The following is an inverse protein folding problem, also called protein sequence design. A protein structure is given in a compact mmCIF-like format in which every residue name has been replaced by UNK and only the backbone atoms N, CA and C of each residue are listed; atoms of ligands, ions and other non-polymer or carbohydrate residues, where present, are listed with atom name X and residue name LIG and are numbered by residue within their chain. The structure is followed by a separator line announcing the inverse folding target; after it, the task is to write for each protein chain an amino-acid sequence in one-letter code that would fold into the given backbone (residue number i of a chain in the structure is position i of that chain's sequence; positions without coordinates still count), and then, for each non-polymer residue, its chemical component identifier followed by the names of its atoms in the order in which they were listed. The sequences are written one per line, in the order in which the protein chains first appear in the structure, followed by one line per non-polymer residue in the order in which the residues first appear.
data_IF_603200270305
#
_entry.id   IF_603200270305
#
_cell.length_a   1.000
_cell.length_b   1.000
_cell.length_c   1.000
_cell.angle_alpha   90.00
_cell.angle_beta   90.00
_cell.angle_gamma   90.00
#
_symmetry.space_group_name_H-M   'P 1'
#
loop_
_entity.id
_entity.type
_entity.pdbx_description
1 polymer ?
#
# COMPACT_ATOMS: atom_id res chain seq x y z
N UNK A 1 1.72 -18.85 3.85
CA UNK A 1 1.91 -17.44 4.10
C UNK A 1 2.55 -16.57 2.61
N UNK A 2 1.80 -15.54 1.99
CA UNK A 2 1.91 -15.44 0.72
C UNK A 2 2.03 -13.33 0.52
N UNK A 3 3.27 -13.58 0.38
CA UNK A 3 3.91 -11.82 0.52
C UNK A 3 4.02 -10.76 -0.80
N UNK A 4 3.02 -10.52 -0.61
CA UNK A 4 3.03 -9.61 -2.57
C UNK A 4 3.85 -8.63 -2.52
N UNK A 5 4.36 -7.85 -1.55
CA UNK A 5 5.16 -6.68 -2.18
C UNK A 5 6.26 -6.24 -0.73
N UNK A 6 7.64 -6.95 -1.31
CA UNK A 6 8.92 -6.11 -0.46
C UNK A 6 9.25 -4.96 -0.93
N UNK A 7 8.92 -3.55 -0.34
CA UNK A 7 9.32 -2.09 -0.24
C UNK A 7 11.10 -2.47 -0.16
N UNK A 8 11.64 -2.29 -1.01
CA UNK A 8 13.33 -2.40 -1.02
C UNK A 8 13.82 -0.88 -1.25
N UNK A 9 14.89 -0.13 -0.31
CA UNK A 9 15.65 0.63 -0.86
C UNK A 9 16.51 0.24 -1.91
N UNK A 10 16.49 0.41 -3.28
CA UNK A 10 16.62 -0.49 -3.96
C UNK A 10 18.35 0.19 -4.24
N UNK A 11 18.78 1.29 -3.89
CA UNK A 11 20.60 1.74 -3.97
C UNK A 11 21.17 0.64 -3.29
N UNK A 12 20.85 0.50 -2.30
CA UNK A 12 21.36 -0.75 -0.78
C UNK A 12 20.66 -1.95 -0.77
N UNK A 13 19.92 -2.11 -1.48
CA UNK A 13 19.19 -3.99 -1.39
C UNK A 13 18.40 -3.83 -0.13
N UNK A 14 18.29 -2.91 1.00
CA UNK A 14 17.96 -3.11 2.09
C UNK A 14 16.18 -2.99 1.92
N UNK A 15 15.55 -3.84 3.25
CA UNK A 15 13.85 -4.02 3.03
C UNK A 15 13.88 -2.78 3.90
N UNK A 16 12.40 -2.08 3.26
CA UNK A 16 11.83 -0.96 4.28
C UNK A 16 10.47 -1.42 4.66
N UNK A 17 9.70 -1.65 3.80
CA UNK A 17 8.28 -2.42 3.96
C UNK A 17 7.73 -3.28 3.73
N UNK A 18 7.04 -4.10 4.39
CA UNK A 18 6.00 -5.08 3.89
C UNK A 18 5.09 -4.45 3.47
N UNK A 19 4.54 -5.55 2.67
CA UNK A 19 2.64 -4.62 1.64
C UNK A 19 2.40 -6.18 1.53
N UNK A 20 0.99 -6.15 2.32
CA UNK A 20 0.35 -7.38 1.89
C UNK A 20 -1.24 -6.77 0.64
N UNK A 21 -1.56 -7.04 -0.68
CA UNK A 21 -2.54 -6.28 -1.58
C UNK A 21 -3.96 -6.89 -1.04
N UNK A 22 -4.93 -6.07 -1.14
CA UNK A 22 -6.14 -6.58 -1.29
C UNK A 22 -6.95 -5.74 -2.26
N UNK A 23 -7.16 -6.92 -3.40
CA UNK A 23 -8.86 -6.02 -3.97
C UNK A 23 -10.15 -4.98 -3.11
N UNK A 24 -10.65 -4.81 -3.23
CA UNK A 24 -11.45 -3.61 -3.04
C UNK A 24 -12.91 -4.57 -2.21
N UNK A 25 -13.31 -5.83 -3.20
CA UNK A 25 -14.12 -6.87 -2.55
C UNK A 25 -12.98 -8.07 -1.66
N UNK A 26 -12.11 -7.60 -1.61
CA UNK A 26 -11.17 -8.63 -0.67
C UNK A 26 -11.21 -8.66 0.70
N UNK A 27 -11.84 -9.78 1.77
CA UNK A 27 -11.83 -9.71 2.73
C UNK A 27 -10.79 -9.59 3.65
N UNK A 28 -10.33 -8.41 4.56
CA UNK A 28 -9.28 -8.27 5.57
C UNK A 28 -9.54 -8.58 6.81
N UNK A 29 -8.84 -9.62 7.06
CA UNK A 29 -9.24 -10.78 8.69
C UNK A 29 -7.65 -10.53 9.03
N UNK A 30 -7.30 -9.32 10.19
CA UNK A 30 -6.35 -9.44 11.15
C UNK A 30 -6.23 -10.62 11.54
N UNK A 31 -6.70 -11.73 11.83
CA UNK A 31 -6.47 -12.88 12.09
C UNK A 31 -6.17 -14.05 11.86
N UNK A 32 -5.78 -13.48 10.75
CA UNK A 32 -5.33 -14.64 9.52
C UNK A 32 -4.05 -15.01 9.74
N UNK A 33 -3.88 -16.48 9.06
CA UNK A 33 -2.22 -17.06 9.35
C UNK A 33 -1.62 -15.94 8.71
N UNK A 34 -1.46 -15.04 7.45
CA UNK A 34 -1.10 -14.59 6.60
C UNK A 34 -0.66 -13.13 7.14
N UNK A 35 -1.81 -12.59 7.82
CA UNK A 35 -1.62 -11.17 8.37
C UNK A 35 -0.66 -11.64 9.63
N UNK A 36 -1.02 -12.06 10.85
CA UNK A 36 0.02 -12.53 11.79
C UNK A 36 1.38 -13.03 11.57
N UNK A 37 1.41 -13.66 10.27
CA UNK A 37 2.94 -13.71 9.98
C UNK A 37 3.38 -12.25 9.52
N UNK A 38 2.74 -11.92 8.48
CA UNK A 38 3.29 -10.09 8.02
C UNK A 38 3.91 -9.41 9.13
N UNK A 39 2.91 -9.02 10.36
CA UNK A 39 3.38 -8.98 11.41
C UNK A 39 4.54 -9.26 12.20
N UNK A 40 4.85 -10.53 12.07
CA UNK A 40 5.62 -10.96 13.48
C UNK A 40 6.91 -10.80 12.15
N UNK A 41 7.16 -10.90 11.50
CA UNK A 41 8.45 -10.37 9.65
C UNK A 41 8.59 -9.23 10.59
N UNK A 42 7.27 -7.99 10.27
CA UNK A 42 8.20 -6.85 10.20
C UNK A 42 8.55 -6.56 11.47
N UNK A 43 7.72 -7.07 12.52
CA UNK A 43 8.44 -6.49 13.93
C UNK A 43 9.74 -7.23 14.27
N UNK A 44 10.21 -8.70 13.33
CA UNK A 44 11.20 -8.85 13.74
C UNK A 44 12.55 -8.30 12.72
N UNK A 45 12.31 -7.63 11.43
CA UNK A 45 12.47 -6.28 10.69
C UNK A 45 13.00 -5.55 11.15
N UNK A 46 12.06 -5.16 12.50
CA UNK A 46 11.99 -3.58 12.46
C UNK A 46 11.63 -2.54 11.69
N UNK A 47 10.50 -3.41 10.44
CA UNK A 47 10.50 -2.42 9.47
C UNK A 47 8.41 -2.50 9.57
N UNK A 48 8.13 -1.15 9.22
CA UNK A 48 6.60 -0.83 8.83
C UNK A 48 6.25 -2.33 7.80
N UNK A 49 4.74 -3.12 8.53
CA UNK A 49 4.02 -3.58 7.84
C UNK A 49 2.58 -3.29 7.53
N UNK A 50 1.98 -3.56 6.24
CA UNK A 50 0.81 -2.66 6.09
C UNK A 50 -0.01 -3.54 5.15
N UNK A 51 -1.19 -3.48 5.20
CA UNK A 51 -2.56 -4.06 4.46
C UNK A 51 -2.77 -2.80 3.37
N UNK A 52 -2.83 -2.96 1.99
CA UNK A 52 -3.25 -2.14 1.06
C UNK A 52 -4.39 -2.51 0.43
N UNK A 53 -5.69 -2.20 0.59
CA UNK A 53 -6.46 -2.49 -0.30
C UNK A 53 -6.88 -1.36 -1.72
N UNK A 54 -6.99 -2.17 -2.29
CA UNK A 54 -6.75 -1.22 -3.96
C UNK A 54 -7.52 -1.64 -4.93
N UNK A 55 -8.85 -0.66 -5.18
CA UNK A 55 -9.47 -0.86 -6.56
C UNK A 55 -9.68 0.63 -7.28
N UNK A 56 -11.21 0.69 -8.05
CA UNK A 56 -11.30 1.18 -8.92
C UNK A 56 -12.62 1.71 -9.08
N UNK A 57 -12.85 3.26 -9.02
CA UNK A 57 -14.35 3.98 -9.31
C UNK A 57 -15.14 3.25 -9.73
N UNK A 58 -15.07 2.88 -10.80
CA UNK A 58 -16.15 2.39 -12.23
C UNK A 58 -15.63 0.80 -12.26
N UNK A 59 -15.48 0.13 -11.72
CA UNK A 59 -15.69 -1.42 -11.96
C UNK A 59 -16.30 -2.34 -10.96
N UNK A 60 -16.79 -3.59 -11.87
CA UNK A 60 -17.89 -4.07 -10.93
C UNK A 60 -17.40 -5.59 -10.51
N UNK A 61 -17.56 -5.80 -9.20
CA UNK A 61 -17.17 -7.20 -9.05
C UNK A 61 -15.57 -7.63 -9.35
N UNK A 62 -15.05 -8.88 -9.06
CA UNK A 62 -14.17 -9.45 -8.60
C UNK A 62 -12.98 -9.24 -9.84
N UNK A 63 -13.71 -9.38 -11.28
CA UNK A 63 -12.97 -9.04 -12.61
C UNK A 63 -13.35 -8.45 -13.82
N UNK A 64 -14.86 -7.13 -13.17
CA UNK A 64 -15.27 -6.80 -14.00
C UNK A 64 -14.23 -5.59 -14.99
N UNK A 65 -14.95 -5.37 -16.08
CA UNK A 65 -14.38 -4.62 -16.97
C UNK A 65 -14.19 -3.32 -16.27
N UNK A 66 -12.87 -2.69 -16.07
CA UNK A 66 -12.69 -1.22 -15.83
C UNK A 66 -12.75 -0.41 -16.95
N UNK A 67 -13.90 0.58 -16.57
CA UNK A 67 -14.06 1.52 -17.55
C UNK A 67 -13.35 2.64 -17.57
N UNK A 68 -12.94 3.16 -19.28
CA UNK A 68 -12.27 3.79 -19.53
C UNK A 68 -11.94 5.33 -18.54
N UNK A 69 -12.92 6.00 -18.35
CA UNK A 69 -12.72 6.82 -17.16
C UNK A 69 -12.98 6.34 -15.35
N UNK A 70 -12.61 5.08 -15.45
CA UNK A 70 -12.14 4.52 -13.51
C UNK A 70 -10.81 5.40 -13.20
N UNK A 71 -10.98 5.63 -11.96
CA UNK A 71 -10.18 6.32 -11.29
C UNK A 71 -9.59 5.19 -10.17
N UNK A 72 -7.67 4.60 -10.11
CA UNK A 72 -7.43 3.88 -9.67
C UNK A 72 -7.51 4.48 -8.01
N UNK A 73 -7.88 3.89 -6.85
CA UNK A 73 -7.41 4.29 -5.69
C UNK A 73 -7.11 3.36 -4.11
N UNK A 74 -6.32 3.72 -3.34
CA UNK A 74 -5.65 2.66 -2.17
C UNK A 74 -6.19 2.95 -1.03
N UNK A 75 -6.03 1.94 -0.12
CA UNK A 75 -6.31 2.46 1.14
C UNK A 75 -5.62 1.59 2.01
N UNK A 76 -4.51 1.99 2.86
CA UNK A 76 -3.59 1.64 3.41
C UNK A 76 -4.02 1.51 5.19
N UNK A 77 -3.51 0.43 5.89
CA UNK A 77 -3.74 -0.47 6.67
C UNK A 77 -2.72 -0.63 7.57
N UNK A 78 -1.80 0.33 8.40
CA UNK A 78 -0.83 -0.17 9.22
C UNK A 78 -1.54 -1.32 10.32
N UNK A 79 -0.65 -2.09 10.12
CA UNK A 79 -0.68 -3.34 10.57
C UNK A 79 -0.06 -4.08 12.28
N UNK A 80 1.41 -3.04 12.69
CA UNK A 80 2.83 -2.93 13.49
C UNK A 80 3.08 -1.75 14.07
N UNK A 81 3.43 -1.63 15.06
CA UNK A 81 3.48 0.16 15.49
C UNK A 81 4.65 0.63 14.55
N UNK A 82 5.49 0.23 14.09
CA UNK A 82 6.23 0.67 13.13
C UNK A 82 5.73 1.18 12.09
N UNK A 83 4.39 0.55 11.59
CA UNK A 83 3.06 1.17 10.42
C UNK A 83 2.78 2.30 11.13
N UNK A 84 2.22 2.30 12.31
CA UNK A 84 1.55 3.72 12.93
C UNK A 84 2.10 4.61 13.18
N UNK A 85 3.96 4.75 13.11
CA UNK A 85 4.64 5.27 12.89
C UNK A 85 4.95 6.32 12.07
N UNK A 86 4.26 5.48 10.46
CA UNK A 86 5.26 5.62 9.57
C UNK A 86 4.40 7.29 8.61
N UNK A 87 3.61 7.17 9.11
CA UNK A 87 3.20 8.80 8.62
C UNK A 87 2.44 8.47 7.74
N UNK A 88 1.71 7.65 7.22
CA UNK A 88 0.37 6.48 6.45
C UNK A 88 -0.68 7.87 5.83
N UNK A 89 -0.69 8.68 4.60
CA UNK A 89 -1.45 9.74 4.19
C UNK A 89 -2.40 9.03 4.35
N UNK A 90 -3.67 9.77 4.78
CA UNK A 90 -5.13 9.93 5.19
C UNK A 90 -5.63 11.14 5.69
N UNK A 91 -6.71 11.48 4.81
CA UNK A 91 -7.61 12.59 4.74
C UNK A 91 -8.22 12.47 5.70
N UNK A 92 -8.11 11.82 6.68
CA UNK A 92 -8.52 11.41 8.12
C UNK A 92 -9.90 9.89 7.81
N UNK A 93 -10.30 9.39 8.80
CA UNK A 93 -10.91 8.31 8.85
C UNK A 93 -11.12 6.91 7.42
N UNK A 94 -9.89 6.61 7.59
CA UNK A 94 -9.39 5.28 6.82
C UNK A 94 -10.05 6.03 4.49
N UNK A 95 -9.70 6.96 4.76
CA UNK A 95 -9.97 7.51 3.71
C UNK A 95 -9.11 7.16 1.97
N UNK A 96 -9.49 6.39 1.31
CA UNK A 96 -9.05 6.37 -0.33
C UNK A 96 -8.07 7.19 -0.37
N UNK A 97 -7.08 6.87 -0.72
CA UNK A 97 -5.90 8.08 -1.21
C UNK A 97 -5.96 7.49 -2.80
N UNK A 98 -5.73 8.75 -3.70
CA UNK A 98 -4.77 8.47 -5.16
C UNK A 98 -3.86 7.69 -5.56
N UNK A 99 -3.74 7.59 -6.62
CA UNK A 99 -2.61 6.65 -6.26
C UNK A 99 -1.01 7.17 -6.82
N UNK A 100 -1.49 9.11 -7.24
CA UNK A 100 0.10 10.07 -6.99
C UNK A 100 0.29 9.96 -6.03
N UNK A 101 -0.83 9.94 -4.75
CA UNK A 101 -0.36 10.07 -3.35
C UNK A 101 0.37 8.72 -2.67
N UNK A 102 -0.30 7.90 -3.34
CA UNK A 102 0.47 6.71 -2.65
C UNK A 102 1.62 6.24 -3.29
N UNK A 103 1.76 6.36 -4.30
CA UNK A 103 3.20 6.41 -4.48
C UNK A 103 4.32 7.14 -4.27
N UNK A 104 3.93 8.71 -3.99
CA UNK A 104 4.28 9.72 -3.41
C UNK A 104 4.68 9.06 -2.17
N UNK A 105 3.96 8.77 -1.73
CA UNK A 105 4.69 8.07 -0.06
C UNK A 105 5.24 6.62 0.24
N UNK A 106 5.50 6.05 -1.11
CA UNK A 106 6.16 4.71 -1.17
C UNK A 106 7.67 5.28 -1.28
N UNK A 107 8.04 6.37 -1.91
CA UNK A 107 9.14 7.33 -2.11
C UNK A 107 9.51 7.83 -0.93
N UNK A 108 8.46 8.42 -0.29
CA UNK A 108 8.94 9.12 1.38
C UNK A 108 9.11 7.92 2.26
N UNK A 109 8.64 6.58 2.24
CA UNK A 109 9.49 5.59 3.31
C UNK A 109 10.33 5.33 2.62
N UNK A 110 10.91 5.29 1.22
CA UNK A 110 12.41 5.07 0.93
C UNK A 110 13.60 6.09 1.63
N UNK A 111 13.04 7.35 1.89
CA UNK A 111 13.96 8.70 2.27
C UNK A 111 14.14 9.26 0.85
N UNK A 112 13.04 9.06 0.06
CA UNK A 112 13.19 9.92 -1.61
C UNK A 112 11.56 10.64 -1.99
N UNK A 113 12.21 11.55 -2.83
CA UNK A 113 11.34 12.71 -3.44
C UNK A 113 10.80 11.48 -4.85
N UNK A 114 9.20 11.28 -4.96
CA UNK A 114 9.00 11.06 -6.56
C UNK A 114 9.42 12.20 -7.75
N UNK A 115 9.98 11.18 -8.35
CA UNK A 115 10.55 12.41 -9.78
C UNK A 115 9.36 12.72 -10.58
N UNK A 116 9.46 14.16 -11.31
CA UNK A 116 8.72 14.73 -11.01
C UNK A 116 8.25 14.22 -12.57
N UNK A 117 8.29 13.67 -13.85
CA UNK A 117 8.13 12.75 -14.91
C UNK A 117 7.04 11.60 -14.29
N UNK A 118 7.44 10.96 -13.46
CA UNK A 118 6.19 9.91 -12.89
C UNK A 118 5.23 10.43 -12.17
N UNK A 119 5.16 11.70 -11.26
CA UNK A 119 4.21 12.57 -11.27
C UNK A 119 3.42 13.10 -12.14
N UNK A 120 3.79 13.54 -13.53
CA UNK A 120 3.29 14.01 -14.60
C UNK A 120 2.49 12.89 -15.17
N UNK A 121 2.80 11.47 -14.78
CA UNK A 121 2.17 10.36 -15.56
C UNK A 121 0.86 10.17 -14.75
N UNK A 122 1.02 10.20 -12.91
CA UNK A 122 -0.34 9.83 -12.25
C UNK A 122 -0.72 10.96 -12.36
N UNK A 123 -0.53 12.31 -12.34
CA UNK A 123 -2.08 13.57 -12.66
C UNK A 123 -2.75 13.07 -14.44
N UNK A 124 -2.86 12.42 -15.14
CA UNK A 124 -3.84 12.63 -16.06
C UNK A 124 -4.52 11.55 -16.19
#
# INVERSE_FOLDING_TARGET
MDLDFILAEYDRCVPIALIDYKHEHGTINLESANTRTLIALGDMAGIPAFIVRYGHSNQSGWWGEVEENSVPWFQIIPLNSHAHTAGVPSNDDNAKVTELVFVTWLYELRGRKIPQDIADILNK
#
